data_IF_457193814348
#
_entry.id   IF_457193814348
#
_cell.length_a   1.000
_cell.length_b   1.000
_cell.length_c   1.000
_cell.angle_alpha   90.00
_cell.angle_beta   90.00
_cell.angle_gamma   90.00
#
_symmetry.space_group_name_H-M   'P 1'
#
loop_
_entity.id
_entity.type
_entity.pdbx_description
1 polymer ?
#
# COMPACT_ATOMS: atom_id res chain seq x y z
N UNK A 1 17.77 9.74 3.78
CA UNK A 1 18.11 9.37 5.27
C UNK A 1 16.95 8.20 5.50
N UNK A 2 17.12 7.16 6.64
CA UNK A 2 16.67 6.12 6.69
C UNK A 2 15.82 5.97 8.00
N UNK A 3 14.44 6.53 8.10
CA UNK A 3 13.86 6.30 9.67
C UNK A 3 13.57 5.32 9.65
N UNK A 4 13.67 4.19 10.85
CA UNK A 4 13.30 2.81 11.49
C UNK A 4 12.25 2.84 12.51
N UNK A 5 11.93 1.98 12.00
CA UNK A 5 10.28 1.41 12.76
C UNK A 5 10.64 0.07 13.52
N UNK A 6 10.83 0.52 14.86
CA UNK A 6 11.20 -0.71 15.98
C UNK A 6 9.43 -1.32 16.61
N UNK A 7 9.57 -2.63 15.94
CA UNK A 7 8.08 -3.45 16.36
C UNK A 7 7.95 -3.69 17.68
N UNK A 8 9.07 -4.23 17.92
CA UNK A 8 8.56 -4.64 19.30
C UNK A 8 8.65 -3.64 20.53
N UNK A 9 8.88 -2.44 20.30
CA UNK A 9 9.35 -1.08 21.34
C UNK A 9 7.91 0.06 20.99
N UNK A 10 7.41 -0.11 19.93
CA UNK A 10 6.91 0.72 19.19
C UNK A 10 7.31 2.00 18.61
N UNK A 11 8.81 2.07 18.79
CA UNK A 11 9.39 3.59 18.59
C UNK A 11 9.59 3.51 17.13
N UNK A 12 9.73 4.97 17.12
CA UNK A 12 10.30 5.51 15.69
C UNK A 12 11.62 6.08 15.61
N UNK A 13 12.54 5.58 15.19
CA UNK A 13 14.32 5.90 15.10
C UNK A 13 14.12 7.28 14.38
N UNK A 14 14.51 7.89 14.81
CA UNK A 14 14.74 9.52 14.12
C UNK A 14 16.41 9.32 13.68
N UNK A 15 17.22 9.71 12.77
CA UNK A 15 18.78 9.81 13.14
C UNK A 15 18.83 11.40 13.54
N UNK A 16 20.15 11.23 14.29
CA UNK A 16 20.63 12.75 14.84
C UNK A 16 20.54 14.36 13.65
N UNK A 17 20.98 13.49 12.39
CA UNK A 17 20.97 14.62 11.68
C UNK A 17 19.91 15.18 10.18
N UNK A 18 18.72 14.48 11.27
CA UNK A 18 17.51 14.89 10.74
C UNK A 18 16.74 16.41 10.53
N UNK A 19 17.40 16.68 11.66
CA UNK A 19 16.80 18.10 12.24
C UNK A 19 17.43 18.93 11.61
N UNK A 20 19.05 18.81 11.30
CA UNK A 20 19.87 19.80 10.70
C UNK A 20 19.84 19.54 9.14
N UNK A 21 18.76 18.80 8.80
CA UNK A 21 19.01 18.61 7.10
C UNK A 21 17.00 19.50 7.38
N UNK A 22 16.35 19.24 7.46
CA UNK A 22 15.37 20.16 7.42
C UNK A 22 15.12 21.60 7.63
N UNK A 23 16.20 21.64 8.86
CA UNK A 23 16.71 23.51 8.54
C UNK A 23 17.40 23.60 6.91
N UNK A 24 18.44 23.03 6.97
CA UNK A 24 18.62 23.13 5.53
C UNK A 24 17.75 23.25 4.43
N UNK A 25 17.03 22.24 4.32
CA UNK A 25 15.96 22.22 3.22
C UNK A 25 14.87 23.73 3.98
N UNK A 26 14.94 23.80 4.73
CA UNK A 26 13.54 25.00 5.12
C UNK A 26 14.19 25.96 4.61
N UNK A 27 15.85 26.49 5.03
CA UNK A 27 16.21 27.53 4.52
C UNK A 27 16.19 27.83 2.76
N UNK A 28 16.38 26.65 2.30
CA UNK A 28 16.03 26.89 0.47
C UNK A 28 14.52 27.03 0.51
N UNK A 29 13.60 26.62 0.82
CA UNK A 29 11.68 26.95 0.53
C UNK A 29 12.14 28.28 0.83
N UNK A 30 12.44 28.89 2.24
CA UNK A 30 12.25 30.23 2.42
C UNK A 30 12.71 31.09 1.14
N UNK A 31 13.96 30.73 0.54
CA UNK A 31 14.78 31.11 -0.50
C UNK A 31 13.58 31.49 -1.75
N UNK A 32 12.88 30.66 -1.80
CA UNK A 32 11.61 30.57 -2.75
C UNK A 32 10.31 30.71 -2.53
N UNK A 33 10.57 31.44 -1.35
CA UNK A 33 9.30 32.16 -0.51
C UNK A 33 7.80 31.24 -0.73
N UNK A 34 8.43 29.96 -0.05
CA UNK A 34 7.42 28.80 0.35
C UNK A 34 7.71 28.92 2.41
N UNK A 35 6.76 28.56 2.74
CA UNK A 35 6.49 28.29 4.58
C UNK A 35 7.52 27.24 5.25
N UNK A 36 8.73 27.18 5.76
CA UNK A 36 9.14 26.04 6.48
C UNK A 36 8.22 25.54 7.04
N UNK A 37 8.88 23.90 7.26
CA UNK A 37 8.20 22.91 7.54
C UNK A 37 8.38 22.14 8.95
N UNK A 38 7.78 22.46 9.92
CA UNK A 38 8.21 21.88 10.83
C UNK A 38 8.83 20.39 10.69
N UNK A 39 10.22 19.76 11.64
CA UNK A 39 10.41 18.43 11.70
C UNK A 39 9.45 17.01 12.20
N UNK A 40 8.59 18.04 12.96
CA UNK A 40 7.50 16.68 13.73
C UNK A 40 6.21 16.75 12.07
N UNK A 41 5.95 17.70 11.65
CA UNK A 41 5.03 17.74 10.17
C UNK A 41 5.56 16.72 9.64
N UNK A 42 7.02 16.63 9.67
CA UNK A 42 7.64 16.10 7.92
C UNK A 42 7.22 14.43 8.66
N UNK A 43 7.96 14.52 9.70
CA UNK A 43 7.59 12.89 9.87
C UNK A 43 6.18 12.75 10.07
N UNK A 44 5.42 13.10 10.78
CA UNK A 44 3.60 12.88 10.27
C UNK A 44 3.43 12.65 8.82
N UNK A 45 3.85 13.80 7.94
CA UNK A 45 3.58 13.26 6.86
C UNK A 45 4.10 12.31 5.88
N UNK A 46 5.60 12.07 6.63
CA UNK A 46 5.92 11.15 5.96
C UNK A 46 5.31 9.36 6.52
N UNK A 47 4.76 9.25 7.83
CA UNK A 47 4.40 8.44 8.28
C UNK A 47 3.05 7.83 7.49
N UNK A 48 1.91 9.29 7.68
CA UNK A 48 0.98 8.76 6.88
C UNK A 48 1.05 8.38 4.85
N UNK A 49 2.15 8.60 4.38
CA UNK A 49 2.36 8.47 3.07
C UNK A 49 2.71 6.95 2.81
N UNK A 50 3.47 6.74 4.06
CA UNK A 50 4.31 5.53 4.48
C UNK A 50 3.16 4.20 4.61
N UNK A 51 1.66 4.64 5.04
CA UNK A 51 0.80 4.15 5.65
C UNK A 51 0.21 3.76 4.21
N UNK A 52 -0.92 4.85 3.68
CA UNK A 52 -1.41 4.94 2.69
C UNK A 52 -0.25 4.21 1.62
N UNK A 53 0.46 4.21 1.24
CA UNK A 53 1.20 3.08 0.51
C UNK A 53 1.51 2.16 0.28
N UNK A 54 1.19 1.79 1.85
CA UNK A 54 1.39 0.08 2.19
C UNK A 54 -0.17 -0.42 1.72
N UNK A 55 -0.85 0.26 2.66
CA UNK A 55 -2.61 -0.21 1.87
C UNK A 55 -2.70 -0.45 0.29
N UNK A 56 -2.14 0.73 -0.31
CA UNK A 56 -2.04 0.54 -1.71
C UNK A 56 -1.31 -0.66 -2.25
N UNK A 57 -0.39 -1.23 -1.48
CA UNK A 57 0.29 -2.57 -2.10
C UNK A 57 -0.50 -3.27 -1.54
N UNK A 58 -1.09 -3.45 -0.19
CA UNK A 58 -1.94 -4.66 0.00
C UNK A 58 -2.78 -4.61 -0.93
N UNK A 59 -3.90 -3.82 -1.20
CA UNK A 59 -5.10 -3.54 -2.27
C UNK A 59 -4.18 -4.47 -3.71
N UNK A 60 -3.08 -4.09 -4.28
CA UNK A 60 -2.26 -4.76 -5.00
C UNK A 60 -2.50 -5.98 -5.05
N UNK A 61 -1.92 -6.19 -4.05
CA UNK A 61 -1.36 -7.80 -3.99
C UNK A 61 -2.47 -8.43 -3.78
N UNK A 62 -3.48 -8.47 -2.97
CA UNK A 62 -4.86 -8.79 -3.18
C UNK A 62 -5.80 -8.65 -3.56
N UNK A 63 -5.46 -8.28 -4.83
CA UNK A 63 -6.16 -8.18 -6.00
C UNK A 63 -5.57 -9.02 -7.39
N UNK A 64 -4.18 -9.04 -7.14
CA UNK A 64 -3.20 -9.58 -7.93
C UNK A 64 -3.73 -11.34 -7.69
N UNK A 65 -3.80 -11.78 -6.13
CA UNK A 65 -4.29 -12.95 -5.78
C UNK A 65 -5.39 -13.13 -5.84
N UNK A 66 -6.60 -12.00 -6.19
CA UNK A 66 -7.89 -12.51 -6.75
C UNK A 66 -8.01 -12.99 -8.32
N UNK A 67 -7.10 -11.91 -8.93
CA UNK A 67 -6.95 -12.26 -10.06
C UNK A 67 -5.92 -13.37 -10.84
N UNK A 68 -5.41 -13.46 -10.34
CA UNK A 68 -4.59 -14.60 -9.99
C UNK A 68 -5.07 -16.34 -9.94
N UNK A 69 -6.52 -16.05 -8.79
CA UNK A 69 -7.56 -17.19 -8.55
C UNK A 69 -8.48 -17.30 -9.22
N UNK A 70 -9.16 -15.85 -9.83
CA UNK A 70 -9.90 -16.15 -11.33
C UNK A 70 -9.54 -16.87 -12.50
N UNK A 71 -8.22 -17.07 -12.79
CA UNK A 71 -7.45 -16.86 -14.04
C UNK A 71 -6.89 -18.82 -14.14
N UNK A 72 -7.59 -19.41 -12.77
CA UNK A 72 -7.39 -21.24 -13.00
C UNK A 72 -8.79 -21.90 -13.08
N UNK A 73 -10.12 -20.93 -13.91
CA UNK A 73 -11.00 -22.11 -14.14
C UNK A 73 -10.42 -22.18 -15.86
N UNK A 74 -9.70 -23.57 -16.30
CA UNK A 74 -9.56 -23.88 -17.20
C UNK A 74 -11.15 -24.08 -18.24
N UNK A 75 -11.27 -22.94 -19.79
CA UNK A 75 -12.36 -23.90 -20.50
C UNK A 75 -12.67 -24.91 -20.55
N UNK A 76 -12.35 -26.10 -19.68
CA UNK A 76 -12.86 -27.21 -19.77
C UNK A 76 -13.53 -27.58 -18.47
N UNK A 77 -13.50 -26.73 -17.55
CA UNK A 77 -13.96 -26.76 -16.32
C UNK A 77 -15.16 -26.06 -16.33
N UNK A 78 -14.53 -24.80 -17.12
CA UNK A 78 -16.55 -23.79 -16.72
C UNK A 78 -17.29 -24.70 -18.46
N UNK A 79 -16.59 -25.58 -18.85
CA UNK A 79 -17.77 -26.56 -19.86
C UNK A 79 -18.00 -27.99 -19.18
N UNK A 80 -17.53 -28.02 -18.25
CA UNK A 80 -17.77 -29.29 -17.02
C UNK A 80 -19.03 -29.02 -16.51
N UNK A 81 -19.24 -27.79 -15.74
CA UNK A 81 -20.03 -27.19 -14.68
C UNK A 81 -21.57 -26.48 -15.71
N UNK A 82 -21.22 -26.01 -16.85
CA UNK A 82 -22.22 -25.85 -17.52
C UNK A 82 -23.14 -26.27 -17.93
N UNK A 83 -22.41 -28.40 -18.02
CA UNK A 83 -22.86 -29.20 -18.44
C UNK A 83 -23.85 -30.12 -17.68
N UNK A 84 -22.99 -29.97 -16.25
CA UNK A 84 -23.55 -30.10 -15.24
C UNK A 84 -25.62 -29.63 -14.78
N UNK A 85 -25.14 -28.33 -14.54
CA UNK A 85 -26.01 -27.41 -14.41
C UNK A 85 -27.36 -27.67 -15.05
N UNK A 86 -26.64 -27.95 -16.74
CA UNK A 86 -27.43 -27.79 -18.21
C UNK A 86 -28.36 -29.28 -17.43
N UNK A 87 -27.92 -30.69 -17.00
CA UNK A 87 -28.24 -31.39 -16.90
C UNK A 87 -29.01 -31.92 -15.71
N UNK A 88 -29.25 -31.07 -14.42
CA UNK A 88 -29.71 -30.95 -13.23
C UNK A 88 -30.92 -30.24 -13.81
N UNK A 89 -30.81 -28.99 -14.77
CA UNK A 89 -32.01 -28.50 -14.83
C UNK A 89 -33.10 -29.33 -16.07
N UNK A 90 -32.74 -30.30 -16.25
CA UNK A 90 -33.37 -31.14 -17.11
C UNK A 90 -33.71 -32.22 -16.48
N UNK A 91 -33.31 -32.66 -15.70
CA UNK A 91 -33.93 -33.49 -14.51
C UNK A 91 -35.01 -33.11 -13.55
N UNK A 92 -35.52 -31.90 -13.36
CA UNK A 92 -36.46 -31.39 -12.51
C UNK A 92 -37.61 -30.70 -13.58
N UNK A 93 -38.27 -31.40 -14.57
CA UNK A 93 -39.14 -30.85 -15.62
C UNK A 93 -39.82 -32.09 -16.22
#
# INVERSE_FOLDING_TARGET
MRVTIDLERDIIIIPDNFFVKIAEENKKLERYGATPVSGLDRIKHSYEMAMSNTDDRLLTQSNAKATRAKKTMTPEEAKKILKEEAAKSAATK
#
